data_IF_358697348594
#
_entry.id   IF_358697348594
#
_cell.length_a   1.000
_cell.length_b   1.000
_cell.length_c   1.000
_cell.angle_alpha   90.00
_cell.angle_beta   90.00
_cell.angle_gamma   90.00
#
_symmetry.space_group_name_H-M   'P 1'
#
loop_
_entity.id
_entity.type
_entity.pdbx_description
1 polymer ?
#
# COMPACT_ATOMS: atom_id res chain seq x y z
N UNK A 1 7.73 43.02 -4.18
CA UNK A 1 6.52 42.31 -3.61
C UNK A 1 5.93 41.81 -4.63
N UNK A 2 5.18 42.39 -5.90
CA UNK A 2 4.13 41.98 -6.36
C UNK A 2 4.91 40.96 -7.63
N UNK A 3 5.89 40.75 -7.75
CA UNK A 3 7.14 39.89 -8.54
C UNK A 3 7.29 38.56 -7.97
N UNK A 4 7.25 38.47 -6.58
CA UNK A 4 7.50 37.31 -5.75
C UNK A 4 6.29 36.40 -5.55
N UNK A 5 5.45 37.28 -5.56
CA UNK A 5 3.71 36.29 -5.30
C UNK A 5 3.79 36.13 -6.48
N UNK A 6 3.72 37.07 -7.49
CA UNK A 6 3.28 36.19 -9.30
C UNK A 6 4.18 35.14 -9.03
N UNK A 7 5.52 34.62 -8.88
CA UNK A 7 6.45 33.39 -8.94
C UNK A 7 5.95 32.56 -8.04
N UNK A 8 5.46 32.84 -6.91
CA UNK A 8 5.12 31.69 -5.81
C UNK A 8 3.77 31.13 -6.37
N UNK A 9 2.99 32.25 -6.87
CA UNK A 9 1.44 31.55 -7.18
C UNK A 9 1.67 31.06 -8.70
N UNK A 10 2.51 31.12 -9.94
CA UNK A 10 2.80 29.98 -10.58
C UNK A 10 3.49 29.11 -10.06
N UNK A 11 4.47 28.78 -9.36
CA UNK A 11 4.86 27.39 -8.89
C UNK A 11 4.06 26.55 -8.63
N UNK A 12 3.12 27.01 -7.21
CA UNK A 12 1.86 26.55 -6.85
C UNK A 12 0.74 25.93 -7.93
N UNK A 13 0.42 26.92 -8.68
CA UNK A 13 -0.39 26.40 -10.10
C UNK A 13 0.52 25.01 -10.95
N UNK A 14 1.60 25.67 -10.98
CA UNK A 14 2.92 24.27 -11.78
C UNK A 14 2.18 23.40 -10.49
N UNK A 15 2.62 23.38 -9.24
CA UNK A 15 2.37 22.11 -8.09
C UNK A 15 0.96 21.43 -8.45
N UNK A 16 0.08 22.40 -8.52
CA UNK A 16 -1.40 21.61 -8.79
C UNK A 16 -1.62 20.99 -9.88
N UNK A 17 -0.89 21.29 -10.92
CA UNK A 17 -1.01 20.48 -12.36
C UNK A 17 -0.60 18.70 -12.17
N UNK A 18 0.44 18.40 -11.59
CA UNK A 18 0.74 17.78 -11.25
C UNK A 18 0.06 16.18 -10.61
N UNK A 19 -1.13 16.85 -10.09
CA UNK A 19 -1.61 16.26 -8.98
C UNK A 19 -3.08 15.56 -9.84
N UNK A 20 -2.94 15.59 -11.53
CA UNK A 20 -4.08 15.59 -11.82
C UNK A 20 -3.90 14.09 -13.25
N UNK A 21 -3.59 13.50 -12.35
CA UNK A 21 -3.12 11.89 -13.23
C UNK A 21 -3.76 11.10 -12.43
N UNK A 22 -4.39 10.53 -11.84
CA UNK A 22 -5.35 9.54 -11.79
C UNK A 22 -5.95 9.07 -13.16
N UNK A 23 -4.65 8.40 -13.96
CA UNK A 23 -5.35 8.20 -15.50
C UNK A 23 -5.93 6.58 -14.51
N UNK A 24 -7.06 6.71 -14.13
CA UNK A 24 -7.75 4.96 -14.77
C UNK A 24 -6.99 3.82 -15.76
N UNK A 25 -6.20 3.30 -15.47
CA UNK A 25 -5.46 2.29 -15.73
C UNK A 25 -6.92 1.72 -16.87
N UNK A 26 -7.38 2.30 -17.78
CA UNK A 26 -7.94 1.43 -18.67
C UNK A 26 -7.18 0.48 -20.11
N UNK A 27 -7.40 -0.71 -19.18
CA UNK A 27 -6.64 -1.45 -19.55
C UNK A 27 -7.12 -3.04 -19.17
N UNK A 28 -7.41 -3.97 -20.13
CA UNK A 28 -8.06 -5.39 -19.82
C UNK A 28 -7.79 -5.73 -18.53
N UNK A 29 -8.55 -6.83 -17.98
CA UNK A 29 -8.60 -7.16 -16.55
C UNK A 29 -8.97 -8.49 -16.72
N UNK A 30 -9.32 -8.93 -18.09
CA UNK A 30 -9.13 -10.51 -18.12
C UNK A 30 -8.00 -11.21 -19.50
N UNK A 31 -7.59 -11.96 -18.66
CA UNK A 31 -6.19 -11.98 -19.29
C UNK A 31 -6.43 -14.09 -19.37
N UNK A 32 -7.00 -14.53 -20.72
CA UNK A 32 -7.57 -15.25 -21.01
C UNK A 32 -6.49 -16.41 -22.21
N UNK A 33 -5.16 -16.62 -21.17
CA UNK A 33 -4.22 -17.09 -22.16
C UNK A 33 -4.27 -19.07 -21.94
N UNK A 34 -5.09 -19.21 -21.33
CA UNK A 34 -5.76 -20.68 -21.54
C UNK A 34 -6.82 -20.91 -22.57
N UNK A 35 -7.17 -19.81 -22.80
CA UNK A 35 -8.69 -19.99 -24.22
C UNK A 35 -9.56 -20.28 -23.31
N UNK A 36 -9.79 -20.52 -22.22
CA UNK A 36 -10.78 -21.04 -22.04
C UNK A 36 -12.82 -19.99 -21.99
N UNK A 37 -12.09 -18.66 -22.39
CA UNK A 37 -13.75 -17.91 -22.36
C UNK A 37 -13.61 -17.70 -24.01
N UNK A 38 -14.61 -17.61 -24.87
CA UNK A 38 -15.18 -16.92 -25.80
C UNK A 38 -15.02 -15.34 -25.54
N UNK A 39 -14.86 -14.78 -26.94
CA UNK A 39 -14.87 -13.50 -27.18
C UNK A 39 -16.12 -12.40 -26.26
N UNK A 40 -17.53 -12.85 -26.47
CA UNK A 40 -18.31 -12.68 -26.01
C UNK A 40 -18.60 -12.34 -24.40
N UNK A 41 -17.76 -14.01 -23.74
CA UNK A 41 -17.56 -14.06 -22.43
C UNK A 41 -16.30 -12.95 -21.72
N UNK A 42 -15.44 -12.71 -22.59
CA UNK A 42 -14.49 -11.59 -22.15
C UNK A 42 -15.12 -10.70 -22.07
N UNK A 43 -15.61 -10.00 -23.06
CA UNK A 43 -16.68 -8.90 -23.29
C UNK A 43 -17.51 -9.06 -21.97
N UNK A 44 -18.27 -9.46 -21.47
CA UNK A 44 -19.18 -9.97 -20.30
C UNK A 44 -18.54 -9.97 -18.86
N UNK A 45 -17.46 -10.62 -19.34
CA UNK A 45 -16.56 -10.28 -17.46
C UNK A 45 -15.70 -9.00 -17.63
N UNK A 46 -15.34 -8.34 -19.07
CA UNK A 46 -15.00 -7.29 -18.46
C UNK A 46 -15.74 -5.93 -18.04
N UNK A 47 -17.38 -6.40 -18.39
CA UNK A 47 -17.96 -4.81 -17.96
C UNK A 47 -19.00 -5.68 -16.37
N UNK A 48 -18.51 -6.70 -15.77
CA UNK A 48 -18.78 -7.22 -15.00
C UNK A 48 -17.53 -6.46 -13.78
N UNK A 49 -16.40 -6.80 -14.23
CA UNK A 49 -15.59 -6.42 -13.60
C UNK A 49 -15.84 -4.62 -13.41
N UNK A 50 -15.61 -3.71 -14.58
CA UNK A 50 -15.79 -2.59 -14.42
C UNK A 50 -16.93 -1.98 -13.47
N UNK A 51 -18.34 -2.95 -13.48
CA UNK A 51 -19.14 -2.60 -12.66
C UNK A 51 -18.83 -3.08 -11.24
N UNK A 52 -18.02 -3.57 -10.95
CA UNK A 52 -17.32 -4.14 -9.73
C UNK A 52 -16.12 -2.95 -9.52
N UNK A 53 -15.30 -2.25 -9.76
CA UNK A 53 -14.44 -1.35 -9.91
C UNK A 53 -15.52 -0.12 -9.82
N UNK A 54 -16.41 0.43 -10.38
CA UNK A 54 -17.19 1.28 -9.95
C UNK A 54 -17.50 1.84 -9.18
N UNK A 55 -18.41 0.76 -8.33
CA UNK A 55 -18.93 0.18 -7.19
C UNK A 55 -18.25 0.42 -6.04
N UNK A 56 -17.24 -0.37 -5.92
CA UNK A 56 -15.89 -0.97 -4.64
C UNK A 56 -14.79 0.27 -4.69
N UNK A 57 -14.67 0.58 -5.63
CA UNK A 57 -13.08 1.34 -6.04
C UNK A 57 -11.88 1.13 -5.55
N UNK A 58 -11.58 -0.65 -5.69
CA UNK A 58 -11.16 -1.62 -5.96
C UNK A 58 -11.11 -2.42 -7.12
N UNK A 59 -10.13 -2.94 -7.41
CA UNK A 59 -9.74 -4.01 -9.00
C UNK A 59 -10.12 -5.31 -8.59
N UNK A 60 -10.37 -5.87 -10.13
CA UNK A 60 -10.62 -7.14 -9.88
C UNK A 60 -9.66 -7.74 -11.61
N UNK A 61 -9.22 -8.66 -11.31
CA UNK A 61 -8.51 -8.83 -12.54
C UNK A 61 -8.51 -10.19 -12.43
N UNK A 62 -8.81 -11.16 -13.51
CA UNK A 62 -9.28 -12.75 -14.05
C UNK A 62 -7.81 -13.02 -14.87
N UNK A 63 -6.94 -13.86 -14.65
CA UNK A 63 -6.11 -14.63 -15.20
C UNK A 63 -5.98 -16.26 -15.52
N UNK A 64 -6.30 -16.66 -16.30
CA UNK A 64 -5.87 -18.19 -16.97
C UNK A 64 -4.76 -18.41 -17.42
N UNK A 65 -4.58 -19.71 -17.37
CA UNK A 65 -3.16 -20.27 -17.73
C UNK A 65 -3.30 -21.73 -18.18
N UNK A 66 -2.52 -22.15 -19.16
CA UNK A 66 -2.34 -23.77 -19.07
C UNK A 66 -0.98 -23.63 -19.28
N UNK A 67 0.00 -23.33 -19.06
CA UNK A 67 1.30 -23.41 -19.22
C UNK A 67 1.83 -24.21 -17.65
N UNK A 68 2.65 -24.87 -18.10
CA UNK A 68 3.34 -25.47 -16.50
C UNK A 68 4.84 -24.78 -15.75
N UNK A 69 4.21 -23.78 -15.16
CA UNK A 69 4.99 -23.27 -14.14
C UNK A 69 5.81 -23.49 -12.85
N UNK A 70 7.14 -23.38 -12.88
CA UNK A 70 8.27 -23.05 -12.00
C UNK A 70 7.54 -22.46 -10.58
N UNK A 71 6.80 -21.99 -9.91
CA UNK A 71 6.23 -21.68 -8.43
C UNK A 71 4.79 -22.50 -8.23
N UNK A 72 4.17 -21.62 -7.16
CA UNK A 72 3.17 -22.10 -6.74
C UNK A 72 2.15 -20.73 -7.12
N UNK A 73 0.92 -21.51 -7.53
CA UNK A 73 -0.09 -20.43 -7.99
C UNK A 73 -0.24 -19.22 -7.34
N UNK A 74 0.02 -19.42 -6.16
CA UNK A 74 0.19 -17.70 -5.00
C UNK A 74 1.07 -17.26 -5.77
N UNK A 75 2.61 -17.84 -5.83
CA UNK A 75 3.73 -17.02 -6.78
C UNK A 75 3.20 -15.98 -7.42
N UNK A 76 2.84 -17.21 -8.94
CA UNK A 76 2.42 -16.14 -10.40
C UNK A 76 1.75 -15.58 -9.71
N UNK A 77 0.38 -15.80 -8.97
CA UNK A 77 -0.76 -14.37 -8.86
C UNK A 77 -0.28 -13.43 -8.53
N UNK A 78 0.25 -13.26 -7.28
CA UNK A 78 0.73 -12.22 -7.11
C UNK A 78 1.48 -11.62 -7.19
N UNK A 79 2.94 -12.12 -8.08
CA UNK A 79 3.73 -11.31 -9.01
C UNK A 79 3.28 -11.27 -10.29
N UNK A 80 1.85 -11.51 -11.09
CA UNK A 80 1.03 -10.86 -12.18
C UNK A 80 0.31 -9.80 -11.41
N UNK A 81 -0.42 -9.79 -10.14
CA UNK A 81 -0.99 -8.17 -9.90
C UNK A 81 0.53 -7.18 -9.78
N UNK A 82 1.36 -7.38 -8.87
CA UNK A 82 2.35 -6.60 -8.88
C UNK A 82 2.86 -5.74 -9.92
N UNK A 83 3.80 -6.69 -11.09
CA UNK A 83 4.46 -6.71 -11.61
C UNK A 83 3.18 -5.82 -13.06
N UNK A 84 1.75 -6.19 -13.30
CA UNK A 84 0.62 -5.59 -13.78
C UNK A 84 0.61 -4.10 -13.33
N UNK A 85 0.78 -3.64 -12.16
CA UNK A 85 0.65 -2.67 -11.39
C UNK A 85 -0.96 -2.25 -11.31
N UNK A 86 -1.81 -3.63 -11.08
CA UNK A 86 -3.65 -3.52 -10.68
C UNK A 86 -3.27 -2.78 -9.05
N UNK A 87 -4.61 -2.28 -9.56
CA UNK A 87 -5.06 -1.69 -7.66
C UNK A 87 -5.41 -0.19 -8.61
N UNK A 88 -6.66 0.28 -7.99
CA UNK A 88 -7.28 1.62 -8.26
C UNK A 88 -6.05 2.43 -7.10
N UNK A 89 -6.14 2.36 -5.98
CA UNK A 89 -6.03 3.13 -4.78
C UNK A 89 -4.02 2.92 -4.33
N UNK A 90 -4.13 3.87 -3.87
CA UNK A 90 -2.60 3.47 -3.25
C UNK A 90 -1.99 2.45 -2.54
N UNK A 91 -2.84 1.86 -1.84
CA UNK A 91 -2.78 0.46 -1.20
C UNK A 91 -2.86 -0.53 -2.16
N UNK A 92 -3.31 -0.64 -3.74
CA UNK A 92 -3.03 -0.90 -4.20
C UNK A 92 -4.14 -1.87 -4.50
N UNK A 93 -5.58 -1.66 -3.48
CA UNK A 93 -6.95 -2.54 -3.09
C UNK A 93 -7.22 -3.14 -4.49
N UNK A 94 -7.54 -4.42 -4.11
CA UNK A 94 -8.00 -5.67 -5.13
C UNK A 94 -7.78 -7.05 -5.01
N UNK A 95 -7.98 -7.95 -6.11
CA UNK A 95 -8.16 -8.98 -5.69
C UNK A 95 -7.64 -9.84 -7.38
N UNK A 96 -6.95 -10.72 -7.79
CA UNK A 96 -6.40 -11.43 -8.32
C UNK A 96 -7.25 -12.70 -8.45
N UNK A 97 -8.15 -13.36 -9.56
CA UNK A 97 -8.25 -14.55 -9.62
C UNK A 97 -7.69 -15.45 -11.03
N UNK A 98 -6.94 -16.27 -10.86
CA UNK A 98 -5.83 -17.09 -10.99
C UNK A 98 -6.97 -18.17 -11.49
N UNK A 99 -6.77 -19.07 -12.58
CA UNK A 99 -7.15 -20.07 -13.08
C UNK A 99 -5.93 -21.02 -13.69
N UNK A 100 -5.41 -22.33 -13.36
CA UNK A 100 -4.77 -22.91 -13.31
C UNK A 100 -4.69 -24.42 -14.31
N UNK A 101 -4.99 -24.61 -15.56
CA UNK A 101 -5.47 -25.58 -16.42
C UNK A 101 -4.45 -26.65 -16.15
N UNK A 102 -2.65 -26.24 -16.23
CA UNK A 102 -1.85 -27.66 -16.12
C UNK A 102 -2.22 -28.25 -14.65
N UNK A 103 -2.43 -27.55 -13.19
CA UNK A 103 -2.56 -28.45 -12.32
C UNK A 103 -3.68 -28.30 -11.82
N UNK A 104 -4.89 -27.80 -12.51
CA UNK A 104 -5.97 -27.73 -12.76
C UNK A 104 -6.30 -27.42 -11.06
N UNK A 105 -6.07 -26.00 -10.50
CA UNK A 105 -5.70 -25.41 -9.66
C UNK A 105 -6.31 -23.96 -9.46
N UNK A 106 -7.32 -23.64 -9.20
CA UNK A 106 -7.38 -22.00 -9.01
C UNK A 106 -6.84 -21.41 -7.88
N UNK A 107 -6.82 -19.91 -7.83
CA UNK A 107 -6.34 -19.52 -6.38
C UNK A 107 -6.90 -17.96 -6.65
N UNK A 108 -7.01 -17.48 -5.18
CA UNK A 108 -7.61 -15.96 -5.50
C UNK A 108 -6.18 -15.02 -4.40
N UNK A 109 -5.55 -14.22 -4.92
CA UNK A 109 -5.20 -13.30 -3.91
C UNK A 109 -5.59 -12.29 -4.04
N UNK A 110 -5.50 -11.41 -2.61
CA UNK A 110 -6.07 -10.19 -2.32
C UNK A 110 -5.14 -9.81 -1.88
N UNK A 111 -4.76 -8.09 -2.10
CA UNK A 111 -3.82 -7.24 -1.94
C UNK A 111 -4.75 -6.01 -1.15
N UNK A 112 -4.18 -4.87 -0.44
CA UNK A 112 -4.52 -3.76 0.28
C UNK A 112 -5.46 -4.16 0.94
N UNK A 113 -7.11 -3.41 0.92
CA UNK A 113 -7.99 -2.90 1.64
C UNK A 113 -8.77 -4.44 1.43
N UNK A 114 -9.05 -5.13 0.29
CA UNK A 114 -9.67 -6.32 -0.02
C UNK A 114 -9.19 -7.78 1.21
N UNK A 115 -7.93 -7.35 1.48
CA UNK A 115 -7.41 -8.52 2.39
C UNK A 115 -8.61 -8.38 3.65
N UNK A 116 -8.97 -7.27 4.02
CA UNK A 116 -10.02 -7.13 5.35
C UNK A 116 -11.20 -7.34 4.86
N UNK A 117 -11.97 -7.58 3.97
CA UNK A 117 -13.24 -7.66 2.96
C UNK A 117 -13.43 -9.25 3.01
N UNK A 118 -12.14 -9.89 2.31
CA UNK A 118 -12.05 -11.43 1.69
C UNK A 118 -11.23 -11.98 2.99
N UNK A 119 -12.15 -12.28 4.31
CA UNK A 119 -11.25 -13.27 5.30
C UNK A 119 -11.33 -14.75 4.74
N UNK A 120 -10.05 -15.16 5.08
CA UNK A 120 -9.59 -16.79 4.67
C UNK A 120 -11.04 -18.04 4.75
N UNK A 121 -11.51 -17.98 5.13
CA UNK A 121 -13.02 -18.59 5.66
C UNK A 121 -13.77 -17.94 4.50
N UNK A 122 -14.14 -16.56 4.21
CA UNK A 122 -14.91 -16.03 2.74
C UNK A 122 -13.93 -16.22 1.54
N UNK A 123 -12.70 -16.78 1.82
CA UNK A 123 -12.08 -16.65 0.45
C UNK A 123 -12.05 -18.81 0.52
N UNK A 124 -11.94 -19.23 1.47
CA UNK A 124 -12.46 -20.59 1.32
C UNK A 124 -13.75 -21.08 0.70
N UNK A 125 -14.98 -20.44 1.25
CA UNK A 125 -16.52 -20.28 0.91
C UNK A 125 -16.62 -20.14 -0.78
N UNK A 126 -15.58 -19.00 -1.00
CA UNK A 126 -16.24 -18.65 -2.41
C UNK A 126 -15.00 -19.54 -3.53
N UNK A 127 -13.70 -20.39 -3.01
CA UNK A 127 -12.73 -21.43 -3.71
C UNK A 127 -14.05 -22.43 -3.98
N UNK A 128 -14.71 -23.06 -2.66
CA UNK A 128 -15.42 -24.06 -2.63
C UNK A 128 -16.60 -23.95 -3.61
N UNK A 129 -17.13 -22.67 -3.36
CA UNK A 129 -18.78 -22.29 -4.15
C UNK A 129 -18.73 -22.60 -6.01
N UNK A 130 -17.51 -21.82 -6.34
CA UNK A 130 -16.98 -21.59 -7.20
C UNK A 130 -16.25 -23.02 -8.32
N UNK A 131 -15.51 -24.31 -7.16
CA UNK A 131 -14.68 -25.37 -7.66
C UNK A 131 -16.15 -26.28 -8.78
N UNK A 132 -17.08 -26.28 -7.87
CA UNK A 132 -18.01 -27.20 -8.65
C UNK A 132 -18.61 -26.59 -10.71
N UNK A 133 -18.05 -25.00 -10.63
CA UNK A 133 -18.54 -24.62 -12.07
C UNK A 133 -17.46 -25.15 -13.03
N UNK A 134 -16.11 -24.87 -12.12
CA UNK A 134 -14.67 -25.05 -12.81
C UNK A 134 -14.67 -26.34 -13.35
N UNK A 135 -14.96 -27.57 -12.85
CA UNK A 135 -15.21 -29.26 -12.62
C UNK A 135 -16.55 -29.28 -13.77
N UNK A 136 -17.55 -28.84 -13.87
CA UNK A 136 -18.35 -28.91 -15.08
C UNK A 136 -17.82 -28.55 -16.29
N UNK A 137 -16.54 -27.28 -16.28
CA UNK A 137 -15.81 -26.70 -17.61
C UNK A 137 -16.70 -25.63 -17.92
N UNK A 138 -17.59 -25.38 -16.78
CA UNK A 138 -18.06 -23.32 -17.30
C UNK A 138 -17.27 -22.71 -16.57
N UNK A 139 -16.37 -22.41 -16.86
CA UNK A 139 -15.35 -21.30 -17.20
C UNK A 139 -15.50 -20.32 -16.39
N UNK A 140 -16.17 -19.73 -17.26
CA UNK A 140 -17.18 -17.70 -17.71
C UNK A 140 -18.25 -17.94 -16.63
N UNK A 141 -18.92 -18.95 -16.39
CA UNK A 141 -20.09 -19.15 -15.18
C UNK A 141 -18.82 -19.14 -14.20
N UNK A 142 -18.38 -19.86 -14.04
CA UNK A 142 -17.13 -19.70 -12.52
C UNK A 142 -16.90 -18.35 -12.36
N UNK A 143 -16.32 -17.36 -13.76
CA UNK A 143 -15.21 -16.64 -13.21
C UNK A 143 -16.39 -15.34 -13.11
N UNK A 144 -17.68 -15.29 -13.72
CA UNK A 144 -18.67 -14.30 -13.19
C UNK A 144 -19.16 -14.70 -11.74
N UNK A 145 -19.74 -15.91 -11.46
CA UNK A 145 -19.32 -16.30 -9.87
C UNK A 145 -18.84 -15.93 -8.70
N UNK A 146 -17.24 -16.42 -9.38
CA UNK A 146 -16.63 -15.40 -8.76
C UNK A 146 -16.10 -13.63 -8.25
N UNK A 147 -16.35 -13.10 -9.23
CA UNK A 147 -16.93 -11.81 -8.86
C UNK A 147 -17.92 -11.45 -8.41
N UNK A 148 -19.05 -12.11 -8.58
CA UNK A 148 -20.77 -11.92 -7.81
C UNK A 148 -20.78 -12.06 -6.08
N UNK A 149 -19.73 -13.33 -6.30
CA UNK A 149 -19.28 -13.73 -4.53
C UNK A 149 -18.39 -12.62 -3.79
N UNK A 150 -17.85 -11.88 -4.56
CA UNK A 150 -16.45 -10.98 -3.65
C UNK A 150 -17.24 -9.86 -4.09
N UNK A 151 -18.11 -9.45 -4.82
CA UNK A 151 -18.80 -8.40 -4.98
C UNK A 151 -19.79 -8.37 -3.42
N UNK A 152 -20.21 -9.60 -2.78
CA UNK A 152 -21.20 -9.41 -2.22
C UNK A 152 -20.56 -9.51 -0.60
N UNK A 153 -19.58 -10.11 -0.44
CA UNK A 153 -18.87 -9.84 0.58
C UNK A 153 -18.59 -8.45 0.59
N UNK A 154 -17.69 -8.05 -0.02
CA UNK A 154 -17.64 -6.08 0.18
C UNK A 154 -18.57 -5.40 0.46
N UNK A 155 -20.33 -5.76 -0.32
CA UNK A 155 -21.07 -5.33 0.41
C UNK A 155 -21.59 -5.85 1.47
N UNK A 156 -21.76 -6.68 2.01
CA UNK A 156 -21.78 -7.02 3.86
C UNK A 156 -20.23 -6.50 4.66
N UNK A 157 -19.81 -5.87 4.10
CA UNK A 157 -18.59 -4.84 5.03
C UNK A 157 -17.40 -6.52 5.58
N UNK A 158 -16.60 -5.71 6.17
CA UNK A 158 -15.38 -6.08 7.04
C UNK A 158 -16.05 -6.76 8.03
N UNK A 159 -16.09 -8.05 8.47
CA UNK A 159 -16.58 -8.91 9.44
C UNK A 159 -16.12 -8.35 10.62
N UNK A 160 -17.26 -8.36 11.67
CA UNK A 160 -16.77 -7.47 13.28
C UNK A 160 -15.64 -8.79 13.89
N UNK A 161 -14.67 -7.67 14.17
CA UNK A 161 -13.16 -8.49 15.19
C UNK A 161 -12.38 -9.18 13.82
N UNK A 162 -12.36 -8.33 12.30
CA UNK A 162 -11.32 -9.01 11.49
C UNK A 162 -10.18 -8.45 11.99
N UNK A 163 -8.91 -9.39 11.42
CA UNK A 163 -7.71 -8.59 12.06
C UNK A 163 -6.60 -9.25 10.83
N UNK A 164 -5.65 -9.30 10.81
CA UNK A 164 -4.54 -9.57 9.62
C UNK A 164 -3.60 -10.69 10.62
N UNK A 165 -3.16 -11.59 9.97
CA UNK A 165 -2.00 -12.50 10.48
C UNK A 165 -1.20 -12.67 9.58
N UNK A 166 0.48 -12.88 10.16
CA UNK A 166 1.36 -13.11 9.29
C UNK A 166 1.41 -14.71 9.14
N UNK A 167 1.14 -15.41 7.89
CA UNK A 167 1.17 -16.45 7.69
C UNK A 167 2.54 -17.83 8.19
N UNK A 168 3.75 -16.64 8.00
CA UNK A 168 4.86 -17.51 8.31
C UNK A 168 4.83 -17.41 10.17
N UNK A 169 4.78 -16.63 10.70
CA UNK A 169 4.82 -16.15 12.05
C UNK A 169 3.38 -16.18 13.07
N UNK A 170 2.62 -16.59 12.63
CA UNK A 170 1.27 -16.69 13.03
C UNK A 170 0.84 -15.43 14.07
N UNK A 171 1.72 -14.20 13.70
CA UNK A 171 1.67 -12.93 14.62
C UNK A 171 0.53 -12.37 14.13
N UNK A 172 -0.69 -11.29 14.93
CA UNK A 172 -1.66 -10.68 14.80
C UNK A 172 -0.77 -9.64 13.90
N UNK A 173 -0.86 -8.89 12.84
CA UNK A 173 -0.68 -6.91 12.06
C UNK A 173 -1.39 -6.49 12.65
N UNK A 174 -1.21 -5.50 14.19
CA UNK A 174 -1.86 -4.44 14.87
C UNK A 174 -1.96 -2.87 13.56
N UNK A 175 -0.74 -3.21 12.44
CA UNK A 175 -1.36 -1.85 11.97
C UNK A 175 -1.15 -1.79 10.24
N UNK A 176 -1.50 -1.37 9.54
CA UNK A 176 -1.41 -2.00 7.86
C UNK A 176 0.07 -1.20 7.95
N UNK A 177 0.91 -1.76 7.52
CA UNK A 177 2.30 -1.70 7.37
C UNK A 177 2.02 -0.78 6.03
N UNK A 178 1.69 0.77 5.59
CA UNK A 178 2.15 1.28 4.63
C UNK A 178 3.72 1.80 4.49
N UNK A 179 4.08 0.67 3.55
CA UNK A 179 5.19 0.97 2.96
C UNK A 179 5.37 2.62 2.19
N UNK A 180 5.93 3.27 2.84
CA UNK A 180 6.27 4.80 2.64
C UNK A 180 6.59 4.65 0.62
N UNK A 181 5.48 4.83 0.04
CA UNK A 181 5.85 4.98 -1.65
C UNK A 181 7.20 6.05 -1.79
N UNK A 182 7.87 5.83 -2.73
CA UNK A 182 9.31 6.35 -3.12
C UNK A 182 8.19 8.02 -3.54
N UNK A 183 7.25 8.14 -4.29
CA UNK A 183 6.76 9.55 -4.73
C UNK A 183 6.12 9.96 -3.04
N UNK A 184 6.33 9.79 -1.68
CA UNK A 184 5.90 10.28 -0.89
C UNK A 184 7.13 10.65 -0.17
N UNK A 185 8.10 9.82 -0.20
CA UNK A 185 9.10 10.15 0.39
C UNK A 185 10.06 11.69 -0.32
N UNK A 186 9.66 11.32 -1.94
CA UNK A 186 10.12 12.33 -2.83
C UNK A 186 9.52 13.92 -2.27
N UNK A 187 8.31 13.73 -2.28
CA UNK A 187 6.95 15.04 -1.70
C UNK A 187 7.56 15.10 -0.79
N UNK A 188 7.76 14.22 0.67
CA UNK A 188 8.00 14.54 2.16
C UNK A 188 9.35 15.53 1.79
N UNK A 189 10.55 14.57 1.22
CA UNK A 189 11.96 16.01 1.02
C UNK A 189 11.25 17.02 0.16
N UNK A 190 10.95 17.42 -0.68
CA UNK A 190 10.76 18.33 -1.15
C UNK A 190 10.00 19.84 -0.29
N UNK A 191 8.80 19.01 0.37
CA UNK A 191 7.86 19.57 1.74
C UNK A 191 9.14 20.52 2.43
N UNK A 192 10.00 19.50 2.73
CA UNK A 192 11.12 19.85 3.57
C UNK A 192 11.84 20.88 3.25
N UNK A 193 12.88 20.98 2.20
CA UNK A 193 13.41 21.33 1.47
C UNK A 193 13.02 23.00 1.46
N UNK A 194 11.96 22.78 0.97
CA UNK A 194 10.86 24.19 0.76
C UNK A 194 10.75 25.46 1.82
N UNK A 195 10.45 24.62 3.15
CA UNK A 195 10.10 24.95 4.49
C UNK A 195 11.88 25.26 5.19
N UNK A 196 12.96 24.71 5.06
CA UNK A 196 13.88 25.32 4.97
C UNK A 196 14.75 26.62 4.19
N UNK A 197 14.37 26.70 3.16
CA UNK A 197 14.46 27.46 2.35
C UNK A 197 13.66 29.08 2.68
N UNK A 198 12.26 28.62 3.03
CA UNK A 198 11.48 29.86 3.79
C UNK A 198 12.09 30.11 4.93
N UNK A 199 13.17 29.49 5.92
CA UNK A 199 13.20 29.81 7.03
C UNK A 199 14.54 30.28 6.72
N UNK A 200 15.74 30.19 6.11
CA UNK A 200 16.38 30.95 5.50
C UNK A 200 16.44 32.11 5.06
N UNK A 201 15.01 32.30 4.19
CA UNK A 201 14.78 33.54 3.76
C UNK A 201 14.88 34.51 4.65
N UNK A 202 13.84 34.04 5.81
CA UNK A 202 13.22 34.81 6.71
C UNK A 202 14.23 35.03 7.79
N UNK A 203 14.80 34.24 8.08
CA UNK A 203 16.40 34.40 8.72
C UNK A 203 17.19 35.41 8.49
N UNK A 204 17.75 35.52 7.05
CA UNK A 204 18.79 36.07 5.96
C UNK A 204 17.96 37.64 6.04
N UNK A 205 16.80 37.68 6.04
CA UNK A 205 15.60 39.04 5.95
C UNK A 205 15.52 39.65 7.16
N UNK A 206 15.72 39.15 8.70
CA UNK A 206 15.28 39.54 9.73
C UNK A 206 16.97 40.27 10.30
N UNK A 207 17.82 38.96 9.67
CA UNK A 207 19.30 39.67 10.05
C UNK A 207 20.39 40.29 8.99
N UNK A 208 20.01 40.59 7.73
CA UNK A 208 20.54 41.74 6.88
C UNK A 208 20.05 42.78 7.10
N UNK A 209 21.29 43.50 7.84
CA UNK A 209 21.42 44.72 8.47
C UNK A 209 21.23 45.09 6.61
N UNK A 210 20.44 46.02 6.49
CA UNK A 210 20.83 47.02 5.14
C UNK A 210 21.82 47.74 5.17
N UNK A 211 22.62 47.68 4.59
CA UNK A 211 23.58 49.24 4.77
C UNK A 211 23.72 50.04 5.71
N UNK A 212 23.39 49.66 7.17
CA UNK A 212 24.31 50.67 8.39
C UNK A 212 25.56 50.28 8.53
N UNK A 213 26.56 50.69 8.13
CA UNK A 213 28.01 50.74 8.82
C UNK A 213 27.92 50.75 10.46
N UNK A 214 27.15 49.84 10.73
CA UNK A 214 27.24 49.31 12.40
C UNK A 214 28.63 48.92 13.12
N UNK A 215 29.85 49.70 13.42
CA UNK A 215 30.65 48.99 13.62
C UNK A 215 30.97 48.64 14.97
N UNK A 216 30.19 47.95 15.68
CA UNK A 216 29.67 47.72 17.17
C UNK A 216 31.50 47.71 17.45
N UNK A 217 31.83 49.01 18.59
CA UNK A 217 32.97 49.20 18.77
C UNK A 217 33.19 48.40 20.58
N UNK A 218 33.74 46.97 20.51
CA UNK A 218 33.86 46.46 21.50
C UNK A 218 35.01 46.96 22.33
N UNK A 219 35.59 48.12 22.14
CA UNK A 219 36.86 48.59 22.46
C UNK A 219 36.55 49.37 23.55
N UNK A 220 35.40 50.55 22.68
CA UNK A 220 35.11 51.54 23.62
C UNK A 220 33.52 50.53 24.81
N UNK A 221 33.26 49.83 24.24
CA UNK A 221 31.86 49.46 25.08
C UNK A 221 32.44 48.41 26.44
N UNK A 222 33.31 47.75 26.27
CA UNK A 222 33.62 46.31 26.77
C UNK A 222 34.78 46.49 27.74
N UNK A 223 34.94 46.51 29.18
CA UNK A 223 35.47 46.47 29.84
C UNK A 223 35.42 44.68 30.48
N UNK A 224 36.21 43.54 30.26
CA UNK A 224 35.80 42.53 30.86
C UNK A 224 37.28 42.38 32.03
N UNK A 225 36.95 42.40 32.84
CA UNK A 225 38.14 42.00 34.52
C UNK A 225 37.89 40.82 34.78
N UNK A 226 38.27 39.78 34.51
CA UNK A 226 38.34 38.50 34.91
C UNK A 226 39.26 38.44 36.37
N UNK A 227 39.21 38.58 37.56
CA UNK A 227 39.80 38.34 38.53
C UNK A 227 39.77 36.98 39.02
N UNK A 228 38.79 35.80 38.95
CA UNK A 228 39.84 34.69 39.04
C UNK A 228 38.59 33.70 38.38
N UNK A 229 39.66 32.58 37.87
CA UNK A 229 38.88 31.56 36.92
C UNK A 229 39.20 30.25 37.48
N UNK A 230 38.34 29.45 38.18
CA UNK A 230 38.13 28.18 38.38
C UNK A 230 37.49 27.30 37.85
N UNK A 231 38.42 26.32 37.18
CA UNK A 231 37.07 25.29 36.46
C UNK A 231 37.13 23.73 37.53
N UNK A 232 35.83 23.57 38.35
CA UNK A 232 35.31 22.35 39.18
C UNK A 232 34.72 21.69 38.26
N UNK A 233 34.85 20.66 38.21
CA UNK A 233 34.37 19.41 37.54
C UNK A 233 33.23 18.88 39.01
N UNK A 234 31.85 18.88 38.62
CA UNK A 234 31.07 19.05 39.85
C UNK A 234 30.74 17.18 39.72
N UNK A 235 30.14 16.87 38.27
CA UNK A 235 29.58 15.12 38.76
C UNK A 235 29.78 14.72 37.10
N UNK A 236 29.47 13.36 36.76
CA UNK A 236 29.04 13.15 35.65
C UNK A 236 28.26 12.07 36.22
N UNK A 237 26.95 11.74 35.93
CA UNK A 237 25.48 10.71 36.02
C UNK A 237 25.12 10.12 34.82
N UNK A 238 25.62 9.20 35.11
CA UNK A 238 25.01 7.82 34.03
C UNK A 238 23.80 6.62 34.85
N UNK A 239 22.78 7.57 33.24
CA UNK A 239 21.30 6.37 33.64
C UNK A 239 21.28 5.33 32.93
N UNK A 240 21.51 4.18 33.78
CA UNK A 240 20.93 3.10 33.01
C UNK A 240 19.22 3.32 33.02
N UNK A 241 18.61 2.69 31.96
CA UNK A 241 17.15 2.44 31.43
C UNK A 241 17.21 1.26 31.25
N UNK A 242 16.82 0.38 31.71
CA UNK A 242 16.39 -1.61 31.46
C UNK A 242 15.11 -1.41 30.58
N UNK A 243 15.61 -2.10 29.00
CA UNK A 243 14.50 -2.16 28.11
C UNK A 243 13.45 -3.48 28.53
N UNK A 244 12.17 -3.46 28.59
CA UNK A 244 11.32 -3.93 28.86
C UNK A 244 11.22 -5.41 27.54
N UNK A 245 10.95 -6.59 29.00
CA UNK A 245 11.17 -7.52 27.84
C UNK A 245 9.93 -8.07 27.13
N UNK A 246 10.18 -8.40 25.96
CA UNK A 246 8.46 -8.82 25.06
C UNK A 246 7.76 -9.71 25.63
N UNK A 247 6.19 -9.42 25.52
CA UNK A 247 5.43 -10.02 26.07
C UNK A 247 5.41 -11.66 25.30
N UNK A 248 5.05 -12.66 26.06
CA UNK A 248 4.57 -13.53 26.00
C UNK A 248 3.73 -13.98 25.28
N UNK A 249 4.09 -14.76 23.82
CA UNK A 249 3.04 -15.38 22.92
C UNK A 249 2.14 -16.25 23.65
N UNK A 250 0.56 -16.02 23.81
CA UNK A 250 -0.05 -16.50 23.88
C UNK A 250 -0.46 -16.65 22.51
N UNK A 251 -0.44 -18.33 22.12
CA UNK A 251 -1.21 -18.61 20.68
C UNK A 251 -2.60 -18.78 21.08
N UNK A 252 -3.76 -18.60 20.65
CA UNK A 252 -4.90 -18.67 20.36
C UNK A 252 -5.22 -19.01 18.98
N UNK A 253 -5.74 -19.90 18.69
CA UNK A 253 -6.32 -20.60 17.43
C UNK A 253 -7.83 -20.85 17.43
N UNK A 254 -7.59 -19.36 17.67
CA UNK A 254 -10.07 -19.09 17.38
C UNK A 254 -9.99 -19.36 15.62
N UNK A 255 -11.07 -19.83 14.85
CA UNK A 255 -11.39 -19.82 14.08
C UNK A 255 -12.16 -18.65 13.61
N UNK A 256 -12.58 -18.13 12.45
CA UNK A 256 -13.21 -17.62 11.70
C UNK A 256 -12.81 -15.78 11.50
N UNK A 257 -11.96 -15.00 12.03
CA UNK A 257 -12.33 -13.35 11.40
C UNK A 257 -10.67 -13.32 11.10
N UNK A 258 -10.04 -14.19 10.76
CA UNK A 258 -8.68 -13.66 10.55
C UNK A 258 -8.65 -13.60 8.90
N UNK A 259 -7.57 -12.75 8.22
CA UNK A 259 -6.94 -12.97 7.20
C UNK A 259 -5.35 -13.14 7.15
N UNK A 260 -5.25 -14.12 6.43
CA UNK A 260 -3.40 -14.33 6.48
C UNK A 260 -2.76 -13.55 5.06
N UNK A 261 -1.95 -12.86 5.70
CA UNK A 261 -1.25 -12.24 4.86
C UNK A 261 0.01 -12.90 4.46
N UNK A 262 0.87 -12.43 3.79
CA UNK A 262 2.40 -12.88 3.07
C UNK A 262 2.89 -11.60 2.53
N UNK A 263 4.41 -11.90 2.26
CA UNK A 263 4.95 -10.89 1.44
C UNK A 263 5.32 -11.11 0.18
N UNK A 264 4.84 -10.87 -1.18
CA UNK A 264 5.73 -10.93 -2.63
C UNK A 264 6.86 -10.59 -2.44
N UNK A 265 7.45 -10.95 -3.76
CA UNK A 265 8.96 -10.83 -3.94
C UNK A 265 9.11 -9.46 -4.71
N UNK A 266 7.86 -8.50 -4.49
CA UNK A 266 8.04 -6.72 -4.89
C UNK A 266 7.60 -6.24 -3.59
N UNK A 267 7.43 -6.82 -2.22
CA UNK A 267 7.06 -5.89 -0.93
C UNK A 267 5.95 -6.18 -0.70
N UNK A 268 5.23 -6.59 -1.99
CA UNK A 268 3.73 -5.84 -1.47
C UNK A 268 2.61 -7.30 -0.82
N UNK A 269 2.08 -6.49 0.39
CA UNK A 269 1.16 -7.92 0.96
C UNK A 269 0.31 -8.19 0.55
N UNK A 270 0.31 -9.57 0.47
CA UNK A 270 -0.98 -10.36 -0.17
C UNK A 270 -1.65 -11.15 0.54
N UNK A 271 -3.08 -11.70 0.55
CA UNK A 271 -3.87 -12.84 1.08
C UNK A 271 -4.09 -13.07 0.13
N UNK A 272 -4.81 -14.47 0.59
CA UNK A 272 -5.57 -15.37 -0.51
C UNK A 272 -5.87 -16.73 -0.07
N UNK A 273 -6.10 -17.51 -1.35
CA UNK A 273 -6.17 -18.81 -1.15
C UNK A 273 -6.77 -19.91 -2.25
N UNK A 274 -7.16 -21.09 -2.22
CA UNK A 274 -7.03 -21.66 -3.90
C UNK A 274 -7.52 -23.49 -3.32
N UNK A 275 -8.11 -23.89 -4.25
CA UNK A 275 -8.29 -25.55 -3.94
C UNK A 275 -8.58 -25.99 -5.61
N UNK A 276 -8.24 -27.56 -5.72
CA UNK A 276 -8.34 -28.28 -6.46
C UNK A 276 -9.89 -28.27 -7.49
N UNK A 277 -9.79 -28.38 -8.78
CA UNK A 277 -11.50 -29.11 -9.39
C UNK A 277 -11.00 -29.48 -10.58
#
# INVERSE_FOLDING_TARGET
>A
MRRIYQRIFALLLVLSCLWASAALADGDRVFDRAELFIASEVQELEQEIQAFQEETGMDFVIVTSNESHKGSAQQIADAFYDQGGFGLDEEKSGILYYIDMDDRYHYLSTTGAMIDYMTDARIENAIDEVTRYLSAGAYAQGASQMISIVRQYVRAGIPEGQYRYDVVTGQRLTARHKALTKNEIILALVIGFAVCLIYVACVRSRYSLKGSTYHYSYQDNGAMKLTDQEDTYLRTTTTRVRKPDPPENTGSHGGGGGSGVHTASSGTSHGGGGGHF
#
